data_IF_490079154089
#
_entry.id   IF_490079154089
#
_cell.length_a   1.000
_cell.length_b   1.000
_cell.length_c   1.000
_cell.angle_alpha   90.00
_cell.angle_beta   90.00
_cell.angle_gamma   90.00
#
_symmetry.space_group_name_H-M   'P 1'
#
loop_
_entity.id
_entity.type
_entity.pdbx_description
1 polymer ?
#
# COMPACT_ATOMS: atom_id res chain seq x y z
N UNK A 1 -10.49 -3.26 -6.69
CA UNK A 1 -9.14 -2.80 -5.97
C UNK A 1 -8.51 -1.55 -6.90
N UNK A 2 -7.81 -0.45 -6.97
CA UNK A 2 -7.19 0.59 -8.13
C UNK A 2 -7.02 -0.42 -8.85
N UNK A 3 -6.07 -1.49 -8.65
CA UNK A 3 -5.28 -1.59 -10.02
C UNK A 3 -6.15 -3.41 -11.01
N UNK A 4 -6.86 -3.66 -9.59
CA UNK A 4 -7.50 -4.97 -10.80
C UNK A 4 -9.09 -5.73 -9.31
N UNK A 5 -9.71 -6.69 -9.92
CA UNK A 5 -11.03 -6.93 -9.24
C UNK A 5 -10.40 -7.98 -7.79
N UNK A 6 -11.52 -8.04 -7.01
CA UNK A 6 -11.36 -8.97 -5.61
C UNK A 6 -11.37 -10.29 -6.04
N UNK A 7 -12.23 -10.63 -7.28
CA UNK A 7 -12.12 -12.28 -7.61
C UNK A 7 -10.54 -12.55 -8.13
N UNK A 8 -9.63 -11.89 -8.05
CA UNK A 8 -8.31 -12.31 -8.67
C UNK A 8 -7.53 -13.06 -7.15
N UNK A 9 -8.34 -12.62 -6.01
CA UNK A 9 -7.79 -13.07 -4.55
C UNK A 9 -8.51 -14.00 -4.18
N UNK A 10 -9.83 -14.05 -4.61
CA UNK A 10 -10.65 -14.71 -3.82
C UNK A 10 -11.78 -16.21 -4.84
N UNK A 11 -11.14 -16.23 -5.62
CA UNK A 11 -11.42 -17.08 -7.03
C UNK A 11 -10.24 -17.73 -7.42
N UNK A 12 -10.04 -19.33 -6.89
CA UNK A 12 -8.63 -19.78 -7.25
C UNK A 12 -8.75 -19.94 -8.60
N UNK A 13 -9.72 -20.02 -9.80
CA UNK A 13 -9.68 -19.89 -11.24
C UNK A 13 -9.40 -18.92 -11.81
N UNK A 14 -9.56 -17.49 -11.26
CA UNK A 14 -9.05 -16.22 -11.84
C UNK A 14 -7.90 -15.88 -11.75
N UNK A 15 -7.44 -16.19 -10.46
CA UNK A 15 -6.04 -16.47 -9.94
C UNK A 15 -5.26 -16.96 -10.87
N UNK A 16 -5.65 -18.00 -11.04
CA UNK A 16 -4.39 -18.94 -11.96
C UNK A 16 -4.44 -18.35 -13.23
N UNK A 17 -5.69 -17.81 -13.59
CA UNK A 17 -5.58 -17.48 -14.89
C UNK A 17 -5.01 -16.04 -15.13
N UNK A 18 -5.16 -14.88 -14.06
CA UNK A 18 -4.63 -13.47 -14.60
C UNK A 18 -3.09 -13.98 -14.07
N UNK A 19 -2.64 -15.01 -13.31
CA UNK A 19 -1.02 -15.18 -12.99
C UNK A 19 -0.63 -16.20 -14.63
N UNK A 20 -1.37 -16.58 -15.05
CA UNK A 20 -0.73 -17.51 -16.27
C UNK A 20 -0.18 -18.81 -15.77
N UNK A 21 -1.13 -19.55 -14.67
CA UNK A 21 -1.07 -20.83 -14.22
C UNK A 21 -1.47 -21.93 -14.64
N UNK A 22 -1.40 -22.92 -15.85
CA UNK A 22 -2.02 -24.03 -16.05
C UNK A 22 -2.43 -24.74 -15.00
N UNK A 23 -3.59 -24.35 -14.93
CA UNK A 23 -4.62 -25.20 -13.50
C UNK A 23 -4.44 -27.22 -13.90
N UNK A 24 -4.44 -27.29 -15.47
CA UNK A 24 -4.31 -29.02 -15.32
C UNK A 24 -2.83 -29.71 -16.08
N UNK A 25 -1.75 -28.24 -15.74
CA UNK A 25 -0.37 -28.63 -15.70
C UNK A 25 0.68 -30.04 -16.79
N UNK A 26 -0.26 -29.31 -18.39
CA UNK A 26 0.11 -29.84 -19.20
C UNK A 26 0.98 -29.41 -20.38
N UNK A 27 1.30 -27.92 -19.72
CA UNK A 27 2.17 -26.73 -20.28
C UNK A 27 3.28 -27.32 -19.75
N UNK A 28 4.94 -26.99 -20.15
CA UNK A 28 5.90 -27.16 -19.32
C UNK A 28 6.15 -26.02 -18.17
N UNK A 29 6.59 -26.79 -17.28
CA UNK A 29 6.76 -25.74 -15.83
C UNK A 29 5.21 -25.10 -15.42
N UNK A 30 3.81 -26.23 -16.08
CA UNK A 30 2.37 -25.40 -15.68
C UNK A 30 2.29 -24.43 -16.00
N UNK A 31 2.95 -23.00 -17.31
CA UNK A 31 2.38 -22.17 -17.30
C UNK A 31 1.85 -21.65 -18.74
N UNK A 32 0.92 -20.81 -18.59
CA UNK A 32 0.01 -20.65 -19.29
C UNK A 32 0.22 -19.21 -20.02
N UNK A 33 -0.79 -18.29 -20.93
CA UNK A 33 -0.57 -17.09 -21.19
C UNK A 33 -1.80 -16.27 -20.37
N UNK A 34 -1.27 -15.14 -19.28
CA UNK A 34 -1.54 -14.39 -18.74
C UNK A 34 -2.95 -13.88 -19.39
N UNK A 35 -4.25 -14.15 -18.66
CA UNK A 35 -5.29 -13.14 -19.28
C UNK A 35 -5.82 -12.54 -17.66
N UNK A 36 -5.87 -11.22 -18.48
CA UNK A 36 -6.60 -10.17 -17.66
C UNK A 36 -6.69 -8.95 -18.18
N UNK A 37 -8.04 -7.96 -17.55
CA UNK A 37 -8.61 -7.61 -18.50
C UNK A 37 -7.43 -6.28 -17.66
N UNK A 38 -7.87 -5.43 -18.81
CA UNK A 38 -7.19 -3.83 -18.83
C UNK A 38 -7.44 -3.02 -17.09
N UNK A 39 -7.13 -2.47 -16.91
CA UNK A 39 -6.98 -1.63 -15.62
C UNK A 39 -7.99 -0.46 -15.78
N UNK A 40 -8.80 -0.44 -14.59
CA UNK A 40 -10.57 0.65 -15.23
C UNK A 40 -9.64 2.09 -15.01
N UNK A 41 -8.84 2.12 -14.74
CA UNK A 41 -8.47 3.65 -14.24
C UNK A 41 -7.29 3.77 -14.33
N UNK A 42 -6.48 4.91 -14.97
CA UNK A 42 -5.32 5.24 -15.14
C UNK A 42 -4.84 5.76 -13.19
N UNK A 43 -3.38 5.47 -13.22
CA UNK A 43 -2.51 5.46 -11.75
C UNK A 43 -1.49 6.17 -11.58
N UNK A 44 -1.18 6.75 -10.95
CA UNK A 44 -0.21 7.81 -10.55
C UNK A 44 0.46 7.56 -9.61
N UNK A 45 1.78 6.82 -9.02
CA UNK A 45 1.69 6.92 -7.47
C UNK A 45 2.85 7.57 -7.54
N UNK A 46 3.44 8.75 -6.66
CA UNK A 46 4.20 9.41 -6.25
C UNK A 46 4.59 9.00 -4.81
N UNK A 47 5.89 9.09 -4.76
CA UNK A 47 6.85 9.24 -3.29
C UNK A 47 7.74 10.31 -3.46
N UNK A 48 7.77 11.11 -2.22
CA UNK A 48 9.16 12.17 -2.02
C UNK A 48 10.34 11.61 -2.34
N UNK A 49 10.77 10.02 -1.70
CA UNK A 49 12.01 9.77 -1.37
C UNK A 49 12.53 9.38 -2.51
N UNK A 50 13.63 9.61 -3.24
CA UNK A 50 14.58 9.42 -4.53
C UNK A 50 14.83 8.45 -4.84
N UNK A 51 14.17 7.22 -4.37
CA UNK A 51 14.67 5.78 -4.55
C UNK A 51 13.16 4.88 -5.40
N UNK A 52 13.38 4.06 -5.57
CA UNK A 52 12.41 3.17 -6.02
C UNK A 52 11.11 2.88 -5.23
N UNK A 53 10.06 3.29 -5.66
CA UNK A 53 8.80 3.04 -5.10
C UNK A 53 8.50 1.84 -4.62
N UNK A 54 8.36 1.11 -3.38
CA UNK A 54 8.35 0.06 -2.84
C UNK A 54 9.83 -0.94 -2.40
N UNK A 55 10.78 0.06 -2.30
CA UNK A 55 12.09 -0.41 -2.56
C UNK A 55 11.84 -1.43 -1.14
N UNK A 56 10.82 -1.16 -0.22
CA UNK A 56 11.37 -1.67 1.73
C UNK A 56 10.24 -2.51 1.83
N UNK A 57 9.21 -2.97 0.57
CA UNK A 57 8.57 -3.78 0.48
C UNK A 57 9.12 -5.27 1.31
N UNK A 58 8.01 -6.39 1.51
CA UNK A 58 9.03 -7.56 2.49
C UNK A 58 9.38 -8.40 1.26
N UNK A 59 10.51 -8.80 1.38
CA UNK A 59 11.41 -9.43 0.36
C UNK A 59 10.95 -10.18 -0.64
N UNK A 60 10.22 -11.61 0.52
CA UNK A 60 9.18 -12.38 -0.25
C UNK A 60 7.64 -12.22 -1.21
N UNK A 61 7.01 -10.91 -1.01
CA UNK A 61 5.86 -10.49 -1.44
C UNK A 61 5.62 -9.14 -1.67
N UNK A 62 6.78 -8.36 -1.49
CA UNK A 62 6.80 -7.10 -2.82
C UNK A 62 7.14 -7.25 -4.00
N UNK A 63 7.35 -8.40 -4.31
CA UNK A 63 7.55 -8.28 -5.96
C UNK A 63 5.78 -8.62 -6.56
N UNK A 64 5.44 -9.15 -5.92
CA UNK A 64 4.06 -9.99 -6.18
C UNK A 64 3.00 -8.40 -6.14
N UNK A 65 3.31 -7.21 -5.68
CA UNK A 65 2.73 -6.34 -5.79
C UNK A 65 2.94 -5.40 -7.10
N UNK A 66 4.55 -5.37 -6.65
CA UNK A 66 4.89 -4.68 -8.08
C UNK A 66 4.69 -5.21 -9.26
N UNK A 67 4.42 -6.45 -9.54
CA UNK A 67 4.44 -7.19 -10.19
C UNK A 67 2.85 -6.97 -11.15
N UNK A 68 1.84 -6.64 -10.17
CA UNK A 68 0.27 -6.33 -10.28
C UNK A 68 0.39 -4.81 -11.20
N UNK A 69 1.23 -3.94 -10.06
CA UNK A 69 1.15 -2.31 -10.73
C UNK A 69 1.63 -2.36 -12.14
N UNK A 70 3.04 -2.82 -12.07
CA UNK A 70 3.41 -3.06 -13.48
C UNK A 70 2.29 -3.68 -14.95
N UNK A 71 1.57 -4.31 -14.47
CA UNK A 71 1.08 -4.92 -15.24
C UNK A 71 -1.04 -4.03 -16.04
N UNK A 72 -0.73 -3.29 -14.60
CA UNK A 72 -1.94 -1.96 -14.53
C UNK A 72 -1.09 -0.86 -15.08
N UNK A 73 0.16 -0.74 -15.61
CA UNK A 73 0.75 0.06 -16.58
C UNK A 73 1.05 1.86 -15.41
N UNK A 74 0.77 1.31 -13.65
CA UNK A 74 0.74 2.78 -12.86
C UNK A 74 2.15 3.16 -13.25
N UNK A 75 2.39 4.39 -13.80
CA UNK A 75 3.13 5.11 -13.36
C UNK A 75 3.71 5.43 -12.11
N UNK A 76 4.98 5.41 -11.87
CA UNK A 76 6.07 5.56 -10.43
C UNK A 76 6.82 6.57 -10.46
N UNK A 77 6.60 7.57 -9.82
CA UNK A 77 7.64 9.16 -9.77
C UNK A 77 8.10 9.21 -8.44
N UNK A 78 9.44 8.80 -8.27
CA UNK A 78 10.03 9.28 -7.23
C UNK A 78 10.50 10.21 -7.00
N UNK A 79 11.18 11.37 -6.14
CA UNK A 79 11.78 11.93 -5.64
C UNK A 79 10.61 13.58 -6.09
N UNK A 80 9.56 13.50 -5.93
CA UNK A 80 8.72 14.19 -6.08
C UNK A 80 8.69 15.62 -4.85
N UNK A 81 8.71 16.71 -5.31
CA UNK A 81 7.93 17.32 -4.09
C UNK A 81 6.96 18.18 -4.89
N UNK A 82 5.34 18.00 -3.51
CA UNK A 82 4.46 18.29 -4.00
C UNK A 82 4.60 19.69 -3.81
N UNK A 83 3.37 20.29 -4.82
CA UNK A 83 3.40 21.91 -4.32
C UNK A 83 1.88 22.83 -4.53
N UNK A 84 0.77 21.59 -5.54
CA UNK A 84 -0.31 22.58 -4.77
C UNK A 84 -1.44 21.24 -5.25
N UNK A 85 -2.33 21.42 -5.22
CA UNK A 85 -3.74 20.69 -5.47
C UNK A 85 -4.71 21.57 -5.67
N UNK A 86 -5.45 21.73 -6.91
CA UNK A 86 -6.03 22.93 -7.27
C UNK A 86 -7.09 21.82 -8.76
N UNK A 87 -8.27 23.04 -9.30
CA UNK A 87 -8.65 22.05 -10.51
C UNK A 87 -8.01 21.77 -12.00
N UNK A 88 -6.44 22.32 -11.53
CA UNK A 88 -5.70 21.60 -12.75
C UNK A 88 -5.21 20.29 -12.58
N UNK A 89 -5.56 19.92 -11.02
CA UNK A 89 -5.15 18.65 -10.34
C UNK A 89 -3.86 18.83 -9.27
N UNK A 90 -2.83 18.04 -9.34
CA UNK A 90 -1.70 17.50 -8.68
C UNK A 90 -0.24 18.51 -9.43
N UNK A 91 -0.35 19.43 -8.68
CA UNK A 91 1.38 20.17 -9.16
C UNK A 91 2.18 20.03 -8.35
N UNK A 92 3.25 19.55 -9.01
CA UNK A 92 5.06 18.41 -8.43
C UNK A 92 6.02 19.10 -9.06
N UNK A 93 7.06 19.11 -8.43
CA UNK A 93 8.55 19.37 -8.85
C UNK A 93 9.45 17.79 -8.91
N UNK A 94 9.99 17.17 -9.88
CA UNK A 94 11.07 15.98 -10.03
C UNK A 94 12.41 16.83 -10.86
N UNK A 95 13.29 16.69 -9.91
CA UNK A 95 14.86 16.75 -10.69
C UNK A 95 14.44 18.53 -10.85
N UNK A 96 13.95 19.54 -9.98
CA UNK A 96 13.73 20.95 -10.29
C UNK A 96 12.90 21.18 -11.54
N UNK A 97 12.03 20.90 -12.38
CA UNK A 97 11.52 20.72 -13.51
C UNK A 97 9.82 20.57 -12.36
N UNK A 98 9.39 21.29 -13.20
CA UNK A 98 7.73 21.92 -12.34
C UNK A 98 6.83 20.64 -13.47
N UNK A 99 5.88 19.90 -12.68
CA UNK A 99 4.68 19.51 -13.45
C UNK A 99 3.28 19.11 -12.73
N UNK A 100 2.46 18.99 -13.68
CA UNK A 100 0.70 19.12 -13.46
C UNK A 100 0.69 17.65 -13.82
N UNK A 101 -0.29 17.02 -12.93
CA UNK A 101 -0.81 15.48 -13.55
C UNK A 101 -2.14 16.13 -13.06
N UNK A 102 -3.00 16.17 -14.17
CA UNK A 102 -4.24 16.47 -14.34
C UNK A 102 -5.56 15.17 -14.04
N UNK A 103 -5.60 14.92 -12.47
CA UNK A 103 -6.60 14.06 -12.19
C UNK A 103 -7.43 14.11 -11.60
N UNK A 104 -8.81 13.22 -11.40
CA UNK A 104 -9.86 13.17 -11.30
C UNK A 104 -9.76 13.20 -9.67
N UNK A 105 -8.76 12.47 -9.20
CA UNK A 105 -8.58 12.36 -7.41
C UNK A 105 -7.04 12.54 -6.91
N UNK A 106 -6.58 12.87 -5.96
CA UNK A 106 -5.79 12.57 -5.29
C UNK A 106 -5.68 12.20 -3.93
N UNK A 107 -5.55 10.59 -3.79
CA UNK A 107 -5.59 10.09 -3.01
C UNK A 107 -4.20 9.95 -1.30
N UNK A 108 -4.35 10.11 -0.84
CA UNK A 108 -3.29 10.84 0.86
C UNK A 108 -3.08 9.36 1.34
N UNK A 109 -2.08 9.17 1.10
CA UNK A 109 -1.41 7.86 1.31
C UNK A 109 0.06 8.03 2.12
N UNK A 110 0.38 9.01 3.06
CA UNK A 110 0.61 9.53 3.19
C UNK A 110 1.67 9.36 4.98
N UNK A 111 1.05 7.91 5.40
CA UNK A 111 1.83 7.90 6.47
C UNK A 111 0.48 7.26 7.71
N UNK A 112 0.81 7.46 8.73
CA UNK A 112 -0.16 7.39 10.15
C UNK A 112 0.14 8.20 11.30
N UNK A 113 -0.06 8.44 12.04
CA UNK A 113 0.09 9.23 13.78
C UNK A 113 -0.81 8.12 14.63
N UNK A 114 -0.23 8.71 15.82
CA UNK A 114 -0.73 7.81 16.71
C UNK A 114 -1.62 8.24 17.67
N UNK A 115 -2.78 7.53 17.27
CA UNK A 115 -3.97 8.14 18.18
C UNK A 115 -4.37 8.00 19.10
N UNK A 116 -4.25 9.17 20.57
CA UNK A 116 -3.55 8.38 22.00
C UNK A 116 -4.74 9.08 22.76
N UNK A 117 -5.84 10.04 22.39
CA UNK A 117 -6.66 11.21 22.59
C UNK A 117 -7.62 10.61 24.00
N UNK A 118 -8.16 9.58 23.68
CA UNK A 118 -8.35 8.67 24.91
C UNK A 118 -7.31 7.96 25.81
N UNK A 119 -6.37 7.79 25.52
CA UNK A 119 -5.38 7.65 26.48
C UNK A 119 -4.77 8.68 27.86
N UNK A 120 -4.23 10.18 26.83
CA UNK A 120 -4.18 11.25 27.56
C UNK A 120 -4.92 11.45 28.49
N UNK A 121 -6.19 11.35 28.49
CA UNK A 121 -7.82 11.80 28.73
C UNK A 121 -7.89 10.77 30.06
N UNK A 122 -7.39 9.75 30.07
CA UNK A 122 -7.40 8.75 31.29
C UNK A 122 -6.54 8.87 31.89
N UNK A 123 -5.08 9.42 31.83
CA UNK A 123 -4.02 9.68 32.36
C UNK A 123 -4.42 10.97 32.79
N UNK A 124 -5.02 11.99 32.68
CA UNK A 124 -5.45 13.22 32.97
C UNK A 124 -6.06 13.34 34.54
N UNK A 125 -7.08 12.00 33.97
CA UNK A 125 -7.70 11.43 35.80
C UNK A 125 -7.27 10.91 36.65
N UNK A 126 -5.86 10.95 36.56
CA UNK A 126 -5.49 9.29 37.18
C UNK A 126 -5.52 8.49 37.27
N UNK A 127 -6.29 7.91 36.54
CA UNK A 127 -6.95 6.52 36.04
C UNK A 127 -5.36 5.39 35.26
N UNK A 128 -5.71 4.19 35.44
CA UNK A 128 -4.38 3.71 35.05
C UNK A 128 -4.44 3.32 33.68
N UNK A 129 -3.74 3.36 32.39
CA UNK A 129 -3.79 3.24 30.94
C UNK A 129 -2.47 2.73 30.49
N UNK A 130 -2.50 1.98 29.14
CA UNK A 130 -1.50 1.40 28.91
C UNK A 130 -2.03 1.29 27.17
N UNK A 131 -0.71 1.70 26.72
CA UNK A 131 -0.79 1.89 25.13
C UNK A 131 -0.13 0.57 24.59
N UNK A 132 -0.83 0.30 23.27
CA UNK A 132 -0.22 -0.72 22.43
C UNK A 132 -0.59 -0.54 21.28
N UNK A 133 0.01 -1.14 20.06
CA UNK A 133 -0.09 -1.11 18.32
C UNK A 133 -0.22 0.52 17.60
N UNK A 134 -0.76 1.04 17.27
CA UNK A 134 -0.88 1.90 16.76
C UNK A 134 -0.30 3.39 17.65
N UNK A 135 -1.62 2.97 18.81
CA UNK A 135 -1.50 4.03 19.27
C UNK A 135 -0.57 4.41 20.52
N UNK A 136 0.69 3.59 20.72
CA UNK A 136 1.58 2.94 21.26
C UNK A 136 2.65 4.15 19.88
N UNK A 137 2.56 3.34 18.50
CA UNK A 137 3.82 4.00 18.03
C UNK A 137 2.81 3.59 16.39
N UNK A 138 2.78 4.74 15.98
CA UNK A 138 2.24 4.21 14.27
C UNK A 138 3.47 4.25 13.48
N UNK A 139 3.52 3.50 12.95
CA UNK A 139 4.80 3.06 11.93
C UNK A 139 3.94 2.22 10.91
N UNK A 140 4.65 2.04 9.71
CA UNK A 140 4.06 1.18 8.51
C UNK A 140 4.38 -0.39 9.19
N UNK A 141 3.14 -0.68 8.32
CA UNK A 141 2.55 -2.50 8.53
C UNK A 141 3.14 -3.17 10.39
N UNK A 142 1.96 -2.69 10.84
CA UNK A 142 2.01 -2.81 12.03
C UNK A 142 1.26 -4.29 12.86
N UNK A 143 0.69 -4.73 12.28
CA UNK A 143 -0.52 -5.78 13.04
C UNK A 143 0.49 -6.53 13.92
N UNK A 144 1.83 -7.14 13.26
CA UNK A 144 2.56 -8.48 14.10
C UNK A 144 3.26 -7.46 15.02
N UNK A 145 3.69 -6.47 15.42
CA UNK A 145 4.07 -5.61 16.58
C UNK A 145 2.74 -5.47 17.73
N UNK A 146 1.77 -4.70 17.21
CA UNK A 146 0.38 -4.79 18.02
C UNK A 146 0.14 -6.03 18.53
N UNK A 147 0.17 -6.94 17.32
CA UNK A 147 -0.35 -8.21 18.48
C UNK A 147 0.53 -9.03 19.31
N UNK A 148 1.88 -8.77 19.35
CA UNK A 148 3.15 -8.51 20.00
C UNK A 148 3.13 -8.18 21.36
N UNK A 149 2.95 -6.63 21.01
CA UNK A 149 3.01 -5.67 22.36
C UNK A 149 1.78 -6.37 23.24
N UNK A 150 0.25 -6.67 22.20
CA UNK A 150 -1.00 -7.00 23.05
C UNK A 150 -0.67 -8.20 24.11
N UNK A 151 0.02 -9.11 23.23
CA UNK A 151 0.15 -10.86 23.76
C UNK A 151 1.44 -10.42 24.92
N UNK A 152 2.21 -9.73 24.94
CA UNK A 152 3.27 -9.40 25.97
C UNK A 152 2.91 -9.06 27.24
N UNK A 153 1.61 -7.68 26.95
CA UNK A 153 1.11 -7.27 27.87
C UNK A 153 0.53 -8.30 28.48
N UNK A 154 -0.38 -8.95 28.41
CA UNK A 154 -1.31 -10.12 28.57
C UNK A 154 -0.94 -10.77 29.96
N UNK A 155 0.21 -11.08 29.20
CA UNK A 155 1.21 -12.28 30.01
C UNK A 155 2.18 -11.34 31.43
N UNK A 156 1.93 -10.10 31.35
CA UNK A 156 2.58 -9.50 32.22
C UNK A 156 1.47 -8.78 33.57
N UNK A 157 0.54 -8.77 33.32
CA UNK A 157 -0.50 -8.22 33.92
C UNK A 157 -1.22 -9.78 35.26
#
# INVERSE_FOLDING_TARGET
YLVGEARESLVPETFLSVWGADAKLRSPGGLAAPAGEPPPRQLFMLQRKPEALGRRLGKSTGWILKAKLRRAHVAMIAGAEYRAVDDAGLHYVVDGAPHVLDVDHVILCAGQEPERGLYDGLVALGAPARLIGGADVAAELDALRAIGQATHLAVAI
#
